data_IF_096298224138
#
_entry.id   IF_096298224138
#
_cell.length_a   1.000
_cell.length_b   1.000
_cell.length_c   1.000
_cell.angle_alpha   90.00
_cell.angle_beta   90.00
_cell.angle_gamma   90.00
#
_symmetry.space_group_name_H-M   'P 1'
#
loop_
_entity.id
_entity.type
_entity.pdbx_description
1 polymer ?
#
# COMPACT_ATOMS: atom_id res chain seq x y z
N UNK A 1 10.17 53.13 38.46
CA UNK A 1 10.85 52.95 37.32
C UNK A 1 11.85 51.73 37.52
N UNK A 2 12.62 51.68 37.71
CA UNK A 2 13.60 50.16 37.57
C UNK A 2 12.97 48.80 38.49
N UNK A 3 12.36 48.86 39.53
CA UNK A 3 11.62 47.95 39.63
C UNK A 3 10.79 46.95 39.01
N UNK A 4 9.89 48.09 38.15
CA UNK A 4 9.05 47.56 37.04
C UNK A 4 10.05 46.74 35.84
N UNK A 5 10.69 47.52 35.51
CA UNK A 5 12.12 46.90 34.36
C UNK A 5 12.60 45.30 35.09
N UNK A 6 13.53 45.38 36.51
CA UNK A 6 13.59 44.03 36.82
C UNK A 6 12.64 43.22 36.90
N UNK A 7 11.52 43.39 37.55
CA UNK A 7 10.24 42.44 37.35
C UNK A 7 9.79 42.06 35.66
N UNK A 8 9.91 42.80 34.99
CA UNK A 8 9.79 42.20 33.23
C UNK A 8 10.87 41.38 32.87
N UNK A 9 11.81 41.99 33.24
CA UNK A 9 13.43 41.05 32.90
C UNK A 9 13.13 39.93 34.08
N UNK A 10 13.07 39.20 35.31
CA UNK A 10 12.50 37.75 35.65
C UNK A 10 11.71 37.45 35.18
N UNK A 11 10.64 37.83 34.62
CA UNK A 11 9.24 37.19 33.64
C UNK A 11 10.03 36.81 32.32
N UNK A 12 10.72 37.32 31.50
CA UNK A 12 11.44 36.81 30.51
C UNK A 12 12.73 35.89 30.44
N UNK A 13 13.41 35.78 31.58
CA UNK A 13 14.18 34.38 32.26
C UNK A 13 13.32 33.40 32.41
N UNK A 14 12.26 33.54 33.36
CA UNK A 14 11.52 32.87 33.86
C UNK A 14 10.57 31.99 32.57
N UNK A 15 10.74 32.81 31.19
CA UNK A 15 9.79 32.40 29.81
C UNK A 15 10.86 31.58 28.98
N UNK A 16 12.00 32.17 29.24
CA UNK A 16 12.86 31.07 28.54
C UNK A 16 13.27 29.99 28.81
N UNK A 17 13.72 29.72 30.23
CA UNK A 17 14.10 28.68 31.29
C UNK A 17 12.71 27.50 30.15
N UNK A 18 11.22 28.32 30.99
CA UNK A 18 10.48 27.24 30.48
C UNK A 18 10.37 26.55 28.96
N UNK A 19 10.85 27.66 28.30
CA UNK A 19 11.09 27.33 26.65
C UNK A 19 12.02 26.05 26.23
N UNK A 20 13.49 26.42 27.46
CA UNK A 20 13.76 25.36 27.09
C UNK A 20 14.23 24.21 28.03
N UNK A 21 13.41 24.14 29.08
CA UNK A 21 13.00 22.91 29.43
C UNK A 21 11.87 22.21 28.54
N UNK A 22 10.74 23.03 27.96
CA UNK A 22 9.89 22.09 26.77
C UNK A 22 10.84 21.44 25.91
N UNK A 23 11.71 22.68 25.26
CA UNK A 23 12.62 21.75 24.13
C UNK A 23 13.21 20.66 24.38
N UNK A 24 14.23 20.28 25.58
CA UNK A 24 14.22 19.61 25.68
C UNK A 24 13.50 18.44 25.89
N UNK A 25 12.80 17.97 26.62
CA UNK A 25 11.49 17.06 26.32
C UNK A 25 10.98 16.67 25.28
N UNK A 26 10.81 18.15 24.15
CA UNK A 26 10.42 17.27 23.05
C UNK A 26 11.98 17.07 22.63
N UNK A 27 13.05 17.29 22.20
CA UNK A 27 14.12 16.65 21.98
C UNK A 27 14.25 15.32 22.53
N UNK A 28 14.23 15.04 23.88
CA UNK A 28 14.30 13.44 24.34
C UNK A 28 12.91 12.50 23.22
N UNK A 29 11.68 13.51 23.29
CA UNK A 29 11.13 12.19 22.59
C UNK A 29 11.13 12.10 20.85
N UNK A 30 11.41 13.03 20.10
CA UNK A 30 11.90 13.05 18.97
C UNK A 30 13.26 12.15 18.96
N UNK A 31 13.86 11.56 19.61
CA UNK A 31 15.18 10.46 19.87
C UNK A 31 14.71 9.40 19.88
N UNK A 32 13.43 9.06 20.87
CA UNK A 32 13.11 7.99 21.07
C UNK A 32 11.96 7.31 19.66
N UNK A 33 11.06 8.65 18.67
CA UNK A 33 10.29 8.19 17.58
C UNK A 33 11.24 7.96 16.50
N UNK A 34 12.42 8.29 16.43
CA UNK A 34 13.25 8.35 15.39
C UNK A 34 13.93 6.73 15.59
N UNK A 35 14.10 6.45 16.78
CA UNK A 35 14.87 5.15 17.09
C UNK A 35 13.75 4.06 16.84
N UNK A 36 12.28 4.57 17.01
CA UNK A 36 11.18 2.86 16.85
C UNK A 36 11.08 3.34 15.33
N UNK A 37 10.93 4.71 14.35
CA UNK A 37 11.06 4.74 12.88
C UNK A 37 12.39 3.34 12.59
N UNK A 38 13.26 4.25 13.09
CA UNK A 38 14.75 3.44 12.46
C UNK A 38 14.45 1.81 12.62
N UNK A 39 13.96 1.52 13.21
CA UNK A 39 13.69 -0.09 13.83
C UNK A 39 12.66 -0.50 12.55
N UNK A 40 11.82 -0.19 12.40
CA UNK A 40 10.73 -0.42 11.78
C UNK A 40 11.46 -0.48 9.83
N UNK A 41 12.28 0.43 9.64
CA UNK A 41 13.14 0.73 8.67
C UNK A 41 13.71 -0.42 8.71
N UNK A 42 14.73 -0.57 9.47
CA UNK A 42 15.59 -1.70 9.31
C UNK A 42 14.90 -2.97 8.96
N UNK A 43 13.54 -3.62 9.85
CA UNK A 43 12.59 -4.49 9.42
C UNK A 43 12.49 -4.95 8.24
N UNK A 44 12.07 -3.56 7.73
CA UNK A 44 11.68 -3.62 5.94
C UNK A 44 12.69 -3.60 5.45
N UNK A 45 14.07 -2.89 5.22
CA UNK A 45 15.08 -3.56 5.04
C UNK A 45 15.52 -4.80 4.73
N UNK A 46 15.43 -5.04 5.78
CA UNK A 46 16.06 -6.75 6.30
C UNK A 46 14.73 -7.63 5.51
N UNK A 47 13.67 -7.71 4.98
CA UNK A 47 12.44 -7.68 4.47
C UNK A 47 12.88 -7.57 2.91
N UNK A 48 13.04 -6.70 2.27
CA UNK A 48 13.76 -6.29 1.38
C UNK A 48 14.59 -7.15 0.31
N UNK A 49 15.85 -7.04 1.80
CA UNK A 49 17.33 -8.02 1.16
C UNK A 49 16.69 -9.31 1.17
N UNK A 50 16.50 -9.79 2.27
CA UNK A 50 16.15 -11.62 2.97
C UNK A 50 15.16 -11.54 0.97
N UNK A 51 14.63 -10.90 0.36
CA UNK A 51 13.75 -11.63 -1.10
C UNK A 51 15.48 -11.65 -1.96
N UNK A 52 16.75 -11.18 -1.80
CA UNK A 52 17.72 -11.47 -2.32
C UNK A 52 18.94 -12.04 -1.76
N UNK A 53 18.39 -13.12 -1.32
CA UNK A 53 19.58 -14.00 -0.36
C UNK A 53 20.18 -13.68 1.02
N UNK A 54 20.09 -14.60 1.78
CA UNK A 54 20.97 -14.64 3.09
C UNK A 54 21.72 -13.75 4.26
N UNK A 55 20.43 -14.73 5.62
CA UNK A 55 20.90 -14.39 6.73
C UNK A 55 20.41 -13.80 7.70
N UNK A 56 19.63 -14.57 8.87
CA UNK A 56 19.27 -14.40 10.19
C UNK A 56 19.57 -12.55 10.58
N UNK A 57 18.48 -11.96 11.29
CA UNK A 57 18.59 -11.20 12.24
C UNK A 57 17.92 -11.40 13.54
N UNK A 58 17.94 -11.79 14.57
CA UNK A 58 17.85 -11.45 16.26
C UNK A 58 16.29 -10.30 15.99
N UNK A 59 15.83 -11.00 17.25
CA UNK A 59 15.16 -9.94 17.85
C UNK A 59 15.06 -9.08 18.67
N UNK A 60 15.01 -7.83 18.68
CA UNK A 60 14.97 -7.08 19.61
C UNK A 60 13.89 -6.40 19.96
N UNK A 61 13.29 -6.38 21.62
CA UNK A 61 12.25 -6.67 22.15
C UNK A 61 12.60 -5.08 23.08
N UNK A 62 12.22 -4.16 22.48
CA UNK A 62 12.01 -3.26 23.34
C UNK A 62 10.78 -2.25 24.11
N UNK A 63 10.71 -2.73 25.00
CA UNK A 63 9.20 -2.02 26.18
C UNK A 63 10.06 -0.84 26.12
N UNK A 64 9.30 0.45 25.61
CA UNK A 64 9.37 1.84 26.13
C UNK A 64 8.76 2.38 26.89
N UNK A 65 9.43 2.26 28.41
CA UNK A 65 9.24 2.86 29.39
C UNK A 65 7.95 4.40 29.49
N UNK A 66 6.94 4.75 30.26
CA UNK A 66 5.85 6.01 30.01
C UNK A 66 6.58 6.92 29.93
N UNK A 67 6.41 7.91 29.26
CA UNK A 67 6.74 9.48 29.33
C UNK A 67 5.71 10.16 29.27
N UNK A 68 5.11 10.92 29.89
CA UNK A 68 3.95 11.43 29.78
C UNK A 68 4.28 12.62 28.80
N UNK A 69 3.28 12.55 27.69
CA UNK A 69 3.34 13.57 26.81
C UNK A 69 2.16 13.90 26.18
N UNK A 70 2.06 15.32 25.83
CA UNK A 70 1.15 15.97 24.63
C UNK A 70 0.42 15.06 23.78
N UNK A 71 -1.00 15.79 23.42
CA UNK A 71 -2.40 14.60 23.15
C UNK A 71 -1.87 14.60 21.59
N UNK A 72 -1.03 15.12 21.09
CA UNK A 72 -0.79 15.20 19.49
C UNK A 72 0.91 14.18 19.27
N UNK A 73 2.01 14.21 20.41
CA UNK A 73 2.72 13.63 20.53
C UNK A 73 2.84 12.29 20.78
N UNK A 74 1.99 12.25 21.49
CA UNK A 74 1.11 10.98 22.16
C UNK A 74 0.81 9.86 20.89
N UNK A 75 0.03 10.68 20.25
CA UNK A 75 -0.70 9.78 18.81
C UNK A 75 -0.02 9.67 17.68
N UNK A 76 1.43 10.66 17.39
CA UNK A 76 2.66 10.18 17.25
C UNK A 76 3.50 8.87 17.25
N UNK A 77 3.40 8.72 18.24
CA UNK A 77 4.18 7.91 19.47
C UNK A 77 3.26 6.32 19.23
N UNK A 78 2.51 6.52 19.55
CA UNK A 78 1.35 5.17 19.06
C UNK A 78 1.22 4.77 17.95
N UNK A 79 1.15 5.42 16.72
CA UNK A 79 1.16 5.06 15.49
C UNK A 79 2.31 4.84 14.90
N UNK A 80 3.63 5.36 15.23
CA UNK A 80 4.87 4.71 14.98
C UNK A 80 5.10 3.23 15.92
N UNK A 81 4.71 3.16 17.31
CA UNK A 81 4.85 2.48 17.41
C UNK A 81 4.08 0.70 17.15
N UNK A 82 2.76 1.17 16.13
CA UNK A 82 2.29 0.65 15.55
C UNK A 82 2.73 -0.07 14.17
N UNK A 83 3.40 1.07 13.43
CA UNK A 83 3.98 0.75 12.54
C UNK A 83 5.31 -0.38 12.89
N UNK A 84 5.89 -0.20 13.83
CA UNK A 84 6.73 -1.22 13.99
C UNK A 84 6.25 -2.37 14.72
N UNK A 85 4.98 -2.63 15.13
CA UNK A 85 4.50 -3.67 15.42
C UNK A 85 4.25 -4.65 13.46
N UNK A 86 3.48 -3.78 12.72
CA UNK A 86 3.15 -4.01 11.90
C UNK A 86 4.31 -4.66 10.79
N UNK A 87 5.44 -4.00 11.19
CA UNK A 87 6.89 -4.44 10.47
C UNK A 87 7.31 -5.42 10.84
N UNK A 88 7.27 -6.36 12.21
CA UNK A 88 7.43 -7.29 12.68
C UNK A 88 6.57 -8.60 12.21
N UNK A 89 4.88 -8.29 12.06
CA UNK A 89 3.98 -9.00 11.66
C UNK A 89 4.71 -9.30 10.44
N UNK A 90 4.97 -8.72 9.32
CA UNK A 90 4.94 -8.58 7.95
C UNK A 90 6.22 -9.42 7.70
N UNK A 91 7.50 -9.01 8.44
CA UNK A 91 8.32 -10.06 8.81
C UNK A 91 8.61 -11.68 8.93
N UNK A 92 7.02 -11.70 10.05
CA UNK A 92 6.97 -13.34 10.60
C UNK A 92 6.25 -13.89 8.87
N UNK A 93 5.32 -12.96 8.78
CA UNK A 93 4.83 -13.80 7.57
C UNK A 93 5.15 -14.09 6.36
N UNK A 94 6.77 -13.44 6.04
CA UNK A 94 6.97 -13.55 4.97
C UNK A 94 7.99 -14.40 4.84
N UNK A 95 8.72 -14.93 6.23
CA UNK A 95 9.72 -15.73 6.41
C UNK A 95 8.61 -17.29 5.99
N UNK A 96 7.28 -17.29 7.02
CA UNK A 96 6.67 -18.45 6.92
C UNK A 96 6.36 -18.57 5.47
N UNK A 97 5.93 -18.19 4.68
CA UNK A 97 6.19 -17.73 3.20
C UNK A 97 7.32 -18.32 2.23
N UNK A 98 8.21 -17.92 2.68
CA UNK A 98 9.71 -18.39 2.16
C UNK A 98 10.25 -19.86 2.99
N UNK A 99 9.88 -20.27 3.76
CA UNK A 99 10.07 -21.55 4.30
C UNK A 99 9.09 -22.56 3.61
N UNK A 100 7.38 -21.74 3.58
CA UNK A 100 6.57 -23.30 2.82
C UNK A 100 7.36 -23.12 1.58
N UNK A 101 7.64 -22.06 0.36
CA UNK A 101 8.16 -22.23 -0.99
C UNK A 101 9.26 -23.19 -0.81
N UNK A 102 10.55 -23.16 0.06
CA UNK A 102 11.53 -23.83 0.08
C UNK A 102 10.88 -25.39 0.32
N UNK A 103 10.34 -25.62 1.26
CA UNK A 103 9.70 -27.22 0.92
C UNK A 103 9.25 -27.16 0.07
N UNK A 104 7.97 -26.76 -0.41
CA UNK A 104 7.69 -27.35 -1.69
C UNK A 104 8.13 -27.54 -2.91
N UNK A 105 9.19 -26.44 -3.06
CA UNK A 105 10.47 -26.73 -3.75
C UNK A 105 11.67 -27.80 -3.62
N UNK A 106 11.60 -28.78 -2.64
CA UNK A 106 12.37 -29.46 -1.95
C UNK A 106 10.91 -30.58 -2.31
N UNK A 107 9.92 -30.99 -2.53
CA UNK A 107 9.09 -31.41 -2.53
C UNK A 107 9.20 -31.91 -4.08
N UNK A 108 9.04 -30.69 -5.01
CA UNK A 108 8.97 -31.01 -6.44
C UNK A 108 10.66 -31.32 -6.81
N UNK A 109 11.64 -31.28 -6.56
CA UNK A 109 12.88 -31.45 -6.66
C UNK A 109 13.02 -33.04 -6.63
N UNK A 110 12.42 -33.46 -5.35
CA UNK A 110 12.75 -35.05 -5.19
C UNK A 110 11.75 -35.65 -5.79
N UNK A 111 10.29 -35.08 -6.23
CA UNK A 111 9.46 -35.68 -7.16
C UNK A 111 9.69 -35.72 -8.68
N UNK A 112 10.89 -34.76 -8.94
CA UNK A 112 11.84 -35.01 -10.34
C UNK A 112 12.81 -36.07 -10.06
N UNK A 113 13.16 -35.96 -9.02
CA UNK A 113 14.32 -37.38 -9.38
C UNK A 113 13.58 -38.20 -9.10
N UNK A 114 12.61 -38.65 -8.48
CA UNK A 114 11.62 -39.88 -8.69
C UNK A 114 11.55 -40.41 -9.98
N UNK A 115 11.12 -39.01 -10.81
CA UNK A 115 10.05 -39.37 -11.97
C UNK A 115 11.30 -39.99 -12.64
N UNK A 116 12.49 -39.19 -12.98
CA UNK A 116 13.96 -39.02 -13.45
C UNK A 116 14.95 -40.76 -13.76
N UNK A 117 13.76 -41.27 -12.23
CA UNK A 117 14.35 -42.67 -11.82
C UNK A 117 13.56 -43.44 -12.30
N UNK A 118 12.36 -43.49 -12.45
CA UNK A 118 11.68 -44.33 -12.58
C UNK A 118 11.36 -44.28 -14.60
N UNK A 119 11.64 -42.96 -15.60
CA UNK A 119 11.60 -43.08 -16.38
C UNK A 119 13.17 -43.60 -17.00
N UNK A 120 14.18 -44.04 -16.52
CA UNK A 120 15.37 -44.68 -16.23
C UNK A 120 14.93 -46.19 -16.47
N UNK A 121 13.82 -46.78 -14.71
CA UNK A 121 13.90 -47.74 -15.18
C UNK A 121 13.07 -48.00 -16.46
N UNK A 122 12.14 -47.89 -16.79
CA UNK A 122 11.27 -47.72 -18.06
C UNK A 122 12.13 -48.04 -19.26
N UNK A 123 12.72 -47.06 -19.24
CA UNK A 123 13.86 -47.25 -20.14
C UNK A 123 15.10 -48.64 -20.22
N UNK A 124 15.11 -48.98 -19.06
CA UNK A 124 16.12 -49.95 -19.03
C UNK A 124 14.88 -51.51 -19.05
N UNK A 125 13.68 -51.55 -18.41
CA UNK A 125 12.57 -52.30 -18.92
C UNK A 125 12.30 -52.85 -20.50
N UNK A 126 12.35 -51.47 -21.22
CA UNK A 126 12.07 -51.70 -22.85
C UNK A 126 13.43 -52.20 -23.52
N UNK A 127 14.46 -51.72 -23.31
CA UNK A 127 15.74 -52.49 -23.64
C UNK A 127 15.74 -53.72 -22.81
N UNK A 128 15.58 -54.54 -22.14
CA UNK A 128 15.18 -55.92 -21.94
C UNK A 128 14.29 -56.61 -22.40
N UNK A 129 12.66 -56.03 -22.67
CA UNK A 129 12.04 -56.42 -23.35
C UNK A 129 12.20 -56.20 -24.87
N UNK A 130 12.55 -55.66 -25.65
CA UNK A 130 13.37 -55.40 -26.95
C UNK A 130 14.35 -56.93 -27.51
N UNK A 131 15.06 -56.81 -26.51
CA UNK A 131 16.35 -58.12 -26.37
C UNK A 131 15.64 -59.44 -26.68
N UNK A 132 14.59 -59.54 -25.39
CA UNK A 132 14.07 -60.85 -24.90
C UNK A 132 13.38 -61.21 -27.05
N UNK A 133 12.48 -59.79 -27.10
CA UNK A 133 11.93 -60.07 -28.64
C UNK A 133 12.59 -60.57 -29.42
N UNK A 134 13.54 -60.15 -29.78
CA UNK A 134 14.83 -60.32 -30.84
C UNK A 134 15.29 -61.81 -30.49
N UNK A 135 15.15 -62.28 -29.39
CA UNK A 135 15.76 -63.47 -28.97
C UNK A 135 14.42 -64.39 -29.19
N UNK A 136 13.28 -64.24 -28.77
CA UNK A 136 12.32 -64.78 -29.74
C UNK A 136 11.84 -64.75 -31.17
N UNK A 137 12.30 -64.12 -31.48
CA UNK A 137 12.28 -64.03 -33.03
C UNK A 137 13.77 -64.72 -33.64
N UNK A 138 14.47 -64.31 -32.92
CA UNK A 138 15.81 -65.99 -33.68
C UNK A 138 15.17 -66.96 -33.24
N UNK A 139 14.49 -67.64 -32.24
CA UNK A 139 14.15 -68.56 -31.82
C UNK A 139 13.09 -69.11 -32.71
N UNK A 140 12.32 -68.49 -33.12
CA UNK A 140 11.02 -69.05 -34.31
C UNK A 140 11.51 -68.88 -36.14
N UNK A 141 12.90 -67.80 -36.09
CA UNK A 141 13.42 -68.37 -37.43
C UNK A 141 14.13 -69.35 -37.82
N UNK A 142 14.96 -69.73 -36.37
CA UNK A 142 15.83 -71.13 -36.06
C UNK A 142 14.49 -72.10 -36.40
N UNK A 143 13.69 -72.00 -35.77
CA UNK A 143 12.27 -73.03 -35.94
C UNK A 143 11.22 -73.09 -37.16
N UNK A 144 11.51 -72.16 -37.94
CA UNK A 144 11.02 -72.13 -38.87
C UNK A 144 11.97 -72.53 -40.30
N UNK A 145 13.10 -72.29 -40.24
CA UNK A 145 14.33 -72.80 -40.92
C UNK A 145 14.44 -74.56 -40.74
N UNK A 146 13.96 -74.85 -38.98
CA UNK A 146 14.22 -76.32 -38.90
C UNK A 146 12.38 -77.07 -39.39
N UNK A 147 11.56 -75.87 -40.01
CA UNK A 147 10.62 -77.16 -39.96
C UNK A 147 10.48 -77.27 -41.62
N UNK A 148 11.68 -76.86 -42.66
CA UNK A 148 11.73 -77.78 -43.96
C UNK A 148 12.96 -79.54 -43.67
N UNK A 149 13.34 -79.33 -42.36
CA UNK A 149 14.10 -80.74 -42.55
C UNK A 149 13.28 -81.35 -41.40
N UNK A 150 12.01 -81.09 -40.53
CA UNK A 150 11.49 -81.94 -39.80
C UNK A 150 10.40 -81.84 -40.73
N UNK A 151 10.08 -81.64 -41.84
CA UNK A 151 9.11 -82.04 -42.65
C UNK A 151 9.71 -83.52 -43.85
N UNK A 152 11.00 -83.23 -43.82
CA UNK A 152 11.92 -84.11 -44.38
C UNK A 152 12.02 -85.83 -44.01
N UNK A 153 12.69 -84.80 -42.35
CA UNK A 153 12.34 -86.31 -41.54
C UNK A 153 11.07 -87.38 -41.09
N UNK A 154 9.96 -86.15 -41.19
CA UNK A 154 8.65 -87.21 -41.06
C UNK A 154 8.09 -87.27 -42.23
N UNK A 155 8.42 -87.06 -43.49
CA UNK A 155 8.23 -87.93 -44.99
C UNK A 155 8.73 -89.42 -44.99
N UNK A 156 10.19 -89.43 -44.26
CA UNK A 156 10.76 -90.65 -44.47
C UNK A 156 10.00 -91.77 -43.44
N UNK A 157 9.78 -91.59 -42.43
CA UNK A 157 9.55 -92.90 -41.48
C UNK A 157 8.01 -92.91 -42.00
N UNK A 158 7.24 -91.90 -43.07
CA UNK A 158 5.89 -92.31 -43.38
C UNK A 158 5.83 -93.46 -45.01
N UNK A 159 6.78 -93.62 -45.21
CA UNK A 159 7.35 -94.47 -45.71
C UNK A 159 7.60 -95.91 -46.09
N UNK A 160 7.97 -96.56 -44.89
CA UNK A 160 8.62 -97.60 -44.60
C UNK A 160 7.78 -98.55 -43.32
N UNK A 161 6.57 -98.85 -43.06
CA UNK A 161 5.88 -99.25 -42.56
C UNK A 161 4.31 -99.56 -43.01
N UNK A 162 4.23 -100.31 -44.02
CA UNK A 162 2.60 -100.96 -44.46
C UNK A 162 2.58 -102.22 -45.10
N UNK A 163 2.58 -103.12 -43.81
CA UNK A 163 2.80 -104.85 -43.91
C UNK A 163 1.62 -105.11 -43.15
N UNK A 164 0.50 -105.95 -43.67
CA UNK A 164 -0.35 -105.96 -43.42
C UNK A 164 -0.74 -107.35 -42.09
N UNK A 165 -1.26 -107.12 -41.45
CA UNK A 165 -1.51 -108.44 -40.48
C UNK A 165 -3.01 -108.56 -40.92
N UNK A 166 -3.70 -109.37 -40.94
CA UNK A 166 -4.83 -109.78 -40.68
C UNK A 166 -5.16 -110.43 -39.48
N UNK A 167 -5.95 -110.47 -39.02
CA UNK A 167 -6.50 -111.45 -37.92
C UNK A 167 -8.08 -110.87 -37.32
N UNK A 168 -8.77 -111.63 -38.49
CA UNK A 168 -10.08 -112.16 -38.27
C UNK A 168 -10.54 -112.92 -37.80
N UNK A 169 -10.96 -113.55 -36.50
CA UNK A 169 -11.40 -115.23 -36.35
C UNK A 169 -12.36 -115.33 -35.52
N UNK A 170 -13.62 -115.78 -36.37
CA UNK A 170 -14.80 -116.53 -35.53
C UNK A 170 -15.31 -117.74 -37.38
N UNK A 171 -15.58 -118.57 -37.31
CA UNK A 171 -15.72 -119.25 -35.90
C UNK A 171 -16.46 -120.93 -36.92
N UNK A 172 -16.58 -121.28 -36.10
CA UNK A 172 -17.08 -123.26 -36.63
C UNK A 172 -16.75 -123.86 -37.06
N UNK A 173 -16.02 -125.67 -36.53
CA UNK A 173 -16.05 -126.68 -37.44
C UNK A 173 -15.30 -127.71 -36.32
N UNK A 174 -16.34 -128.42 -35.68
CA UNK A 174 -16.53 -129.94 -35.54
C UNK A 174 -15.04 -130.37 -35.42
N UNK A 175 -14.75 -131.15 -33.93
CA UNK A 175 -14.81 -132.66 -33.30
C UNK A 175 -14.81 -133.15 -32.18
N UNK A 176 -15.79 -134.00 -31.73
CA UNK A 176 -15.01 -134.65 -30.38
C UNK A 176 -14.23 -135.23 -30.20
N UNK A 177 -13.46 -135.31 -29.07
CA UNK A 177 -12.75 -136.12 -27.96
C UNK A 177 -12.37 -135.26 -26.88
N UNK A 178 -13.22 -135.84 -25.76
CA UNK A 178 -12.90 -136.69 -24.87
C UNK A 178 -11.79 -136.94 -23.57
N UNK A 179 -11.82 -135.42 -23.01
CA UNK A 179 -10.95 -135.54 -21.70
C UNK A 179 -10.35 -134.21 -21.34
N UNK A 180 -11.30 -133.28 -21.04
CA UNK A 180 -10.36 -131.88 -20.92
C UNK A 180 -11.31 -131.26 -19.78
N UNK A 181 -11.60 -131.96 -18.63
CA UNK A 181 -12.76 -130.93 -17.39
C UNK A 181 -11.38 -130.16 -17.07
N UNK A 182 -10.26 -129.76 -16.72
CA UNK A 182 -9.22 -129.28 -16.06
C UNK A 182 -8.61 -128.11 -16.70
N UNK A 183 -7.90 -128.15 -17.79
CA UNK A 183 -7.58 -126.48 -18.17
C UNK A 183 -8.28 -125.47 -18.95
N UNK A 184 -9.75 -125.56 -19.06
CA UNK A 184 -10.71 -125.03 -18.70
C UNK A 184 -10.90 -124.30 -17.96
N UNK A 185 -10.93 -124.89 -16.77
CA UNK A 185 -11.64 -123.83 -15.58
C UNK A 185 -10.21 -123.10 -15.32
N UNK A 186 -8.74 -123.79 -15.29
CA UNK A 186 -7.95 -123.06 -15.05
C UNK A 186 -7.30 -121.55 -15.56
N UNK A 187 -7.84 -122.03 -17.36
CA UNK A 187 -8.02 -120.63 -18.09
C UNK A 187 -9.44 -119.56 -18.16
N UNK A 188 -10.35 -120.10 -17.29
CA UNK A 188 -11.53 -119.38 -16.74
C UNK A 188 -11.32 -118.75 -15.39
N UNK A 189 -10.50 -119.39 -14.71
CA UNK A 189 -9.93 -119.05 -13.51
C UNK A 189 -8.86 -117.50 -14.11
N UNK A 190 -8.19 -117.85 -15.08
CA UNK A 190 -7.18 -116.59 -15.22
C UNK A 190 -7.69 -115.35 -15.61
N UNK A 191 -8.60 -115.56 -16.38
CA UNK A 191 -9.45 -114.48 -17.09
C UNK A 191 -10.27 -113.94 -15.80
N UNK A 192 -11.03 -114.32 -15.17
CA UNK A 192 -11.43 -113.96 -14.11
C UNK A 192 -10.83 -113.33 -12.81
N UNK A 193 -9.51 -113.77 -13.11
CA UNK A 193 -8.52 -113.04 -12.05
C UNK A 193 -8.22 -111.61 -12.84
N UNK A 194 -7.68 -111.35 -14.35
CA UNK A 194 -6.98 -110.86 -14.93
C UNK A 194 -8.59 -109.25 -14.92
N UNK A 195 -9.99 -110.12 -15.15
CA UNK A 195 -10.77 -108.76 -15.33
C UNK A 195 -11.07 -108.11 -13.43
N UNK A 196 -10.80 -109.24 -12.55
CA UNK A 196 -11.00 -108.82 -11.15
C UNK A 196 -9.86 -107.71 -10.96
N UNK A 197 -8.14 -107.94 -11.66
CA UNK A 197 -7.76 -106.52 -10.99
C UNK A 197 -7.76 -106.00 -12.35
N UNK A 198 -7.97 -105.64 -13.22
CA UNK A 198 -8.30 -104.88 -13.80
C UNK A 198 -9.54 -104.10 -13.25
N UNK A 199 -10.94 -104.23 -13.24
CA UNK A 199 -11.71 -103.43 -12.33
C UNK A 199 -11.17 -103.14 -10.72
N UNK A 200 -10.49 -103.95 -10.45
CA UNK A 200 -9.70 -102.94 -9.25
C UNK A 200 -8.96 -101.78 -8.98
N UNK A 201 -8.27 -101.84 -10.72
CA UNK A 201 -7.38 -101.07 -10.83
C UNK A 201 -8.11 -100.01 -11.16
N UNK A 202 -8.98 -99.73 -12.32
CA UNK A 202 -10.18 -99.20 -12.37
C UNK A 202 -10.71 -98.30 -11.20
N UNK A 203 -11.60 -98.90 -9.96
CA UNK A 203 -11.70 -98.55 -9.14
C UNK A 203 -11.22 -97.89 -8.15
N UNK A 204 -10.02 -98.23 -8.23
CA UNK A 204 -8.84 -97.09 -7.71
C UNK A 204 -8.62 -95.78 -8.41
N UNK A 205 -8.61 -96.35 -9.72
CA UNK A 205 -8.42 -94.61 -10.24
C UNK A 205 -9.73 -94.00 -10.03
N UNK A 206 -10.48 -94.23 -10.59
CA UNK A 206 -12.24 -93.59 -10.18
C UNK A 206 -12.13 -93.23 -8.48
N UNK A 207 -11.71 -94.15 -7.25
CA UNK A 207 -11.74 -93.08 -6.20
C UNK A 207 -10.68 -92.46 -6.08
N UNK A 208 -9.79 -92.25 -6.59
CA UNK A 208 -8.60 -91.12 -6.82
C UNK A 208 -9.23 -90.38 -7.29
N UNK A 209 -9.41 -89.65 -8.80
CA UNK A 209 -10.09 -89.07 -9.35
C UNK A 209 -11.51 -88.12 -8.84
N UNK A 210 -12.43 -89.23 -7.88
CA UNK A 210 -13.55 -88.71 -7.32
C UNK A 210 -12.92 -87.69 -6.13
N UNK A 211 -11.76 -87.72 -5.21
CA UNK A 211 -10.91 -87.28 -4.33
C UNK A 211 -10.09 -86.18 -4.80
N UNK A 212 -9.73 -85.88 -5.93
CA UNK A 212 -9.23 -85.43 -6.60
C UNK A 212 -9.96 -83.93 -7.24
N UNK A 213 -10.99 -84.43 -7.62
CA UNK A 213 -12.44 -83.48 -7.77
C UNK A 213 -13.33 -82.59 -7.04
N UNK A 214 -13.20 -83.15 -5.43
CA UNK A 214 -13.72 -82.99 -4.57
C UNK A 214 -12.16 -81.82 -3.58
N UNK A 215 -11.36 -82.32 -3.73
CA UNK A 215 -10.19 -81.52 -3.29
C UNK A 215 -10.23 -79.96 -4.31
N UNK A 216 -10.56 -80.35 -5.68
CA UNK A 216 -10.51 -79.12 -6.60
C UNK A 216 -11.75 -78.36 -6.39
N UNK A 217 -12.96 -78.62 -6.08
CA UNK A 217 -14.23 -78.21 -5.47
C UNK A 217 -14.37 -77.44 -4.01
N UNK A 218 -12.94 -77.53 -3.20
CA UNK A 218 -12.91 -77.17 -2.27
C UNK A 218 -12.01 -76.28 -2.05
N UNK A 219 -10.94 -76.12 -3.26
CA UNK A 219 -10.65 -75.44 -3.41
C UNK A 219 -11.25 -73.94 -4.50
N UNK A 220 -12.24 -74.12 -5.12
CA UNK A 220 -12.59 -73.28 -5.50
C UNK A 220 -13.96 -72.65 -5.06
N UNK A 221 -14.17 -73.16 -4.12
CA UNK A 221 -14.92 -72.92 -2.89
C UNK A 221 -14.40 -71.82 -1.86
N UNK A 222 -12.94 -72.39 -1.77
CA UNK A 222 -12.54 -71.25 -0.67
C UNK A 222 -11.97 -70.10 -1.15
N UNK A 223 -11.90 -70.27 -2.58
CA UNK A 223 -11.77 -69.02 -3.47
C UNK A 223 -13.02 -68.28 -3.65
N UNK A 224 -14.09 -68.74 -4.10
CA UNK A 224 -15.35 -68.20 -3.95
C UNK A 224 -15.37 -67.00 -2.85
N UNK A 225 -15.60 -67.83 -1.74
CA UNK A 225 -15.71 -67.31 -0.38
C UNK A 225 -14.76 -65.89 -0.38
N UNK A 226 -13.39 -66.06 -0.26
CA UNK A 226 -12.84 -64.96 -0.24
C UNK A 226 -13.05 -64.24 -1.62
N UNK A 227 -13.29 -64.12 -2.38
CA UNK A 227 -13.57 -63.33 -3.31
C UNK A 227 -14.85 -62.61 -2.86
N UNK A 228 -16.08 -63.18 -2.32
CA UNK A 228 -17.42 -62.49 -1.95
C UNK A 228 -16.79 -61.87 -0.47
N UNK A 229 -15.92 -61.70 0.38
CA UNK A 229 -15.35 -61.42 1.31
C UNK A 229 -14.69 -59.85 0.98
N UNK A 230 -13.98 -60.18 0.21
CA UNK A 230 -13.10 -59.11 -0.53
C UNK A 230 -13.96 -58.09 -1.14
N UNK A 231 -15.29 -58.74 -1.99
CA UNK A 231 -16.50 -58.01 -2.50
C UNK A 231 -17.21 -57.33 -1.73
N UNK A 232 -17.24 -58.07 -0.49
CA UNK A 232 -17.94 -57.06 0.46
C UNK A 232 -17.12 -56.26 1.58
N UNK A 233 -15.81 -56.27 1.60
CA UNK A 233 -14.95 -55.07 2.10
C UNK A 233 -15.11 -54.18 0.89
N UNK A 234 -14.86 -54.61 -0.10
CA UNK A 234 -14.82 -53.12 -1.03
C UNK A 234 -16.29 -52.36 -1.32
N UNK A 235 -17.02 -53.22 -0.86
CA UNK A 235 -18.94 -51.82 -1.02
C UNK A 235 -18.93 -51.25 0.45
N UNK A 236 -18.19 -51.87 1.44
CA UNK A 236 -17.96 -50.78 2.69
C UNK A 236 -17.67 -49.73 2.19
N UNK A 237 -16.00 -49.67 1.78
CA UNK A 237 -15.47 -48.91 1.47
C UNK A 237 -15.79 -47.99 0.65
N UNK A 238 -16.19 -48.49 -0.18
CA UNK A 238 -17.44 -47.50 -1.58
C UNK A 238 -18.06 -46.64 -0.65
N UNK A 239 -19.10 -47.01 -0.13
CA UNK A 239 -20.00 -46.69 0.99
C UNK A 239 -19.00 -45.30 1.74
N UNK A 240 -17.89 -45.43 2.36
CA UNK A 240 -17.29 -44.10 3.01
C UNK A 240 -17.36 -43.72 2.19
N UNK A 241 -16.54 -43.62 1.28
CA UNK A 241 -15.96 -42.88 0.15
C UNK A 241 -17.51 -41.88 -0.25
N UNK A 242 -18.00 -42.43 -0.72
CA UNK A 242 -19.36 -41.98 -1.35
C UNK A 242 -20.14 -40.81 0.10
N UNK A 243 -19.94 -41.25 1.43
CA UNK A 243 -20.56 -40.76 2.25
C UNK A 243 -19.07 -39.57 2.66
N UNK A 244 -18.05 -39.79 2.33
CA UNK A 244 -16.83 -38.41 2.54
C UNK A 244 -17.32 -37.33 1.38
N UNK A 245 -17.81 -37.93 0.20
CA UNK A 245 -17.65 -37.23 -0.83
C UNK A 245 -19.54 -36.15 -0.75
N UNK A 246 -19.93 -36.90 -0.21
CA UNK A 246 -21.31 -35.82 -0.15
C UNK A 246 -21.71 -34.80 1.16
N UNK A 247 -20.23 -35.47 2.10
CA UNK A 247 -19.72 -34.12 3.29
C UNK A 247 -19.01 -33.28 2.80
N UNK A 248 -17.71 -33.83 2.01
CA UNK A 248 -17.21 -32.52 1.32
C UNK A 248 -17.90 -31.85 0.43
N UNK A 249 -18.34 -32.32 -0.29
CA UNK A 249 -19.99 -31.37 -0.92
C UNK A 249 -20.71 -30.50 -0.56
N UNK A 250 -21.13 -30.62 0.78
CA UNK A 250 -22.01 -30.25 1.94
C UNK A 250 -20.96 -28.55 2.14
N UNK A 251 -19.86 -29.29 2.46
CA UNK A 251 -19.10 -28.31 2.95
C UNK A 251 -18.37 -27.07 1.82
N UNK A 252 -18.12 -27.95 0.50
CA UNK A 252 -18.22 -26.76 -0.34
C UNK A 252 -19.46 -26.03 -0.86
N UNK A 253 -20.28 -26.38 -1.12
CA UNK A 253 -21.51 -25.71 -0.64
C UNK A 253 -21.52 -24.54 0.31
N UNK A 254 -21.40 -24.50 1.48
CA UNK A 254 -21.98 -23.72 2.38
C UNK A 254 -20.23 -22.74 2.36
N UNK A 255 -19.34 -23.44 2.56
CA UNK A 255 -18.18 -22.24 1.89
C UNK A 255 -18.19 -21.27 0.73
N UNK A 256 -19.21 -21.67 -0.60
CA UNK A 256 -19.21 -20.74 -1.54
C UNK A 256 -20.32 -19.74 -1.27
N UNK A 257 -21.60 -20.45 0.16
CA UNK A 257 -22.54 -19.76 0.11
C UNK A 257 -21.65 -18.33 0.93
N UNK A 258 -20.70 -18.91 2.20
CA UNK A 258 -20.17 -17.66 2.75
C UNK A 258 -19.46 -16.71 2.04
N UNK A 259 -18.32 -16.94 0.69
CA UNK A 259 -17.75 -16.24 -0.33
C UNK A 259 -18.57 -15.21 -0.60
N UNK A 260 -19.94 -15.76 -1.11
CA UNK A 260 -20.75 -14.85 -1.64
C UNK A 260 -20.90 -13.61 -1.02
N UNK A 261 -21.75 -14.49 0.43
CA UNK A 261 -21.97 -13.09 1.40
C UNK A 261 -20.77 -12.61 1.47
N UNK A 262 -19.73 -12.98 1.75
CA UNK A 262 -18.18 -11.79 1.55
C UNK A 262 -18.09 -10.68 1.21
N UNK A 263 -18.38 -11.16 0.03
CA UNK A 263 -18.04 -10.31 -1.61
C UNK A 263 -18.91 -9.38 -1.53
N UNK A 264 -20.63 -10.03 -0.98
CA UNK A 264 -21.37 -8.75 -1.09
C UNK A 264 -21.14 -7.61 0.14
N UNK A 265 -20.68 -8.46 1.25
CA UNK A 265 -20.07 -7.20 2.54
C UNK A 265 -19.34 -6.84 1.57
N UNK A 266 -18.19 -6.89 1.21
CA UNK A 266 -16.88 -6.38 0.23
C UNK A 266 -17.28 -4.89 -0.27
N UNK A 267 -18.86 -5.22 -1.12
CA UNK A 267 -18.92 -4.40 -2.86
C UNK A 267 -19.59 -3.16 -1.61
N UNK A 268 -20.61 -3.47 -0.87
CA UNK A 268 -21.17 -2.75 0.28
C UNK A 268 -20.20 -1.69 0.97
N UNK A 269 -19.16 -2.48 1.34
CA UNK A 269 -18.10 -1.46 2.09
C UNK A 269 -17.04 -0.49 0.97
N UNK A 270 -16.93 -1.01 -0.08
CA UNK A 270 -16.94 -0.33 -1.55
C UNK A 270 -17.34 1.37 -1.67
N UNK A 271 -18.49 0.95 -1.66
CA UNK A 271 -19.66 1.65 -2.10
C UNK A 271 -19.71 3.05 -0.83
N UNK A 272 -19.53 2.51 0.58
CA UNK A 272 -19.38 3.63 1.05
C UNK A 272 -17.77 4.00 1.34
N UNK A 273 -17.00 3.28 0.45
CA UNK A 273 -16.09 3.85 1.09
C UNK A 273 -15.65 5.13 -0.21
N UNK A 274 -15.72 4.92 -1.40
CA UNK A 274 -16.07 5.52 -2.80
C UNK A 274 -16.77 7.14 -2.50
N UNK A 275 -18.63 6.82 -1.38
CA UNK A 275 -19.24 7.98 -1.56
C UNK A 275 -18.34 8.25 -0.35
N UNK A 276 -17.90 8.34 0.24
CA UNK A 276 -16.61 8.84 1.36
C UNK A 276 -15.55 9.92 0.66
N UNK A 277 -14.97 9.00 -0.17
CA UNK A 277 -13.55 9.67 -0.82
C UNK A 277 -14.52 11.03 -2.04
N UNK A 278 -15.97 10.92 -2.32
CA UNK A 278 -16.31 11.89 -3.38
C UNK A 278 -16.79 12.96 -2.62
N UNK A 279 -17.07 12.87 -1.42
CA UNK A 279 -17.78 13.72 -0.44
C UNK A 279 -16.24 13.98 0.45
N UNK A 280 -15.31 13.89 0.16
CA UNK A 280 -14.08 14.33 1.07
C UNK A 280 -13.46 15.03 0.03
N UNK A 281 -13.62 14.96 -1.59
CA UNK A 281 -13.00 15.65 -3.03
C UNK A 281 -14.41 17.13 -2.62
N UNK A 282 -15.42 17.07 -2.32
CA UNK A 282 -16.61 17.91 -2.52
C UNK A 282 -16.35 19.08 -1.59
N UNK A 283 -15.81 18.57 -0.43
CA UNK A 283 -14.91 19.49 0.65
C UNK A 283 -14.18 20.41 0.83
N UNK A 284 -13.01 19.59 -0.08
CA UNK A 284 -11.57 20.26 -0.46
C UNK A 284 -11.77 21.42 -1.94
N UNK A 285 -12.95 21.24 -2.92
CA UNK A 285 -13.32 22.27 -3.38
C UNK A 285 -13.54 23.17 -2.86
N UNK A 286 -14.79 23.08 -1.87
CA UNK A 286 -15.27 23.92 -0.85
C UNK A 286 -14.46 25.42 -0.57
N UNK A 287 -13.25 24.41 0.10
CA UNK A 287 -12.34 24.80 1.02
C UNK A 287 -11.10 25.70 0.12
N UNK A 288 -11.38 24.93 -1.10
CA UNK A 288 -10.39 25.98 -1.63
C UNK A 288 -10.65 27.08 -2.49
N UNK A 289 -12.30 27.12 -2.65
CA UNK A 289 -12.91 28.66 -2.58
C UNK A 289 -13.27 29.69 -1.92
N UNK A 290 -13.06 28.89 -0.67
CA UNK A 290 -13.18 29.93 0.57
C UNK A 290 -11.33 30.43 0.54
N UNK A 291 -10.44 29.54 0.01
CA UNK A 291 -8.93 29.95 0.33
C UNK A 291 -8.76 31.34 -0.98
N UNK A 292 -9.06 30.51 -1.92
CA UNK A 292 -8.91 31.97 -3.25
C UNK A 292 -9.40 33.17 -2.78
N UNK A 293 -10.74 33.05 -1.97
CA UNK A 293 -11.46 34.24 -1.53
C UNK A 293 -10.70 35.12 -0.66
N UNK A 294 -10.15 34.50 0.54
CA UNK A 294 -9.52 34.74 1.44
C UNK A 294 -8.10 35.31 1.73
N UNK A 295 -7.44 34.91 0.30
CA UNK A 295 -6.18 35.33 -0.73
C UNK A 295 -6.64 36.37 -1.25
N UNK A 296 -7.71 36.70 -2.25
CA UNK A 296 -8.48 38.01 -2.88
C UNK A 296 -8.31 39.09 -1.83
N UNK A 297 -8.85 38.66 -0.50
CA UNK A 297 -9.19 39.65 0.17
C UNK A 297 -7.72 40.39 1.20
N UNK A 298 -7.02 38.98 1.30
CA UNK A 298 -5.65 39.78 1.60
C UNK A 298 -4.99 40.40 1.07
N UNK A 299 -5.04 39.92 0.05
CA UNK A 299 -4.34 41.04 -1.25
C UNK A 299 -4.94 42.56 -1.38
N UNK A 300 -6.18 42.89 -1.34
CA UNK A 300 -6.60 43.95 -1.51
C UNK A 300 -5.94 44.59 -0.02
N UNK A 301 -6.17 44.16 1.10
CA UNK A 301 -5.78 44.79 2.57
C UNK A 301 -4.95 44.87 1.98
N UNK A 302 -3.42 43.93 1.68
CA UNK A 302 -1.86 44.60 1.43
C UNK A 302 -1.92 45.90 0.69
N UNK A 303 -2.29 45.60 -0.19
CA UNK A 303 -2.24 46.92 -1.49
C UNK A 303 -3.10 47.92 -0.94
N UNK A 304 -3.76 47.81 -0.20
CA UNK A 304 -4.86 49.11 1.23
C UNK A 304 -3.76 49.71 1.96
N UNK A 305 -2.55 48.71 2.69
CA UNK A 305 -2.08 49.19 3.94
C UNK A 305 -0.70 49.71 3.03
N UNK A 306 -0.54 49.29 1.76
CA UNK A 306 0.97 50.21 1.24
C UNK A 306 0.76 51.51 0.56
N UNK A 307 -0.77 51.74 -0.02
CA UNK A 307 -1.19 52.73 -0.29
C UNK A 307 -0.99 53.98 0.39
N UNK A 308 -1.65 53.27 1.99
CA UNK A 308 -1.40 53.94 3.31
C UNK A 308 -0.03 54.41 3.98
N UNK A 309 0.99 53.58 3.35
CA UNK A 309 2.29 53.72 3.97
C UNK A 309 2.79 54.87 2.93
N UNK A 310 2.34 54.57 2.21
CA UNK A 310 3.15 55.39 0.97
C UNK A 310 2.56 56.93 1.28
N UNK A 311 1.49 56.74 2.02
CA UNK A 311 0.84 58.39 2.41
C UNK A 311 1.14 58.73 3.12
N UNK A 312 1.56 58.11 4.51
CA UNK A 312 2.09 58.23 6.03
C UNK A 312 3.80 58.99 5.62
N UNK A 313 4.53 58.18 4.16
CA UNK A 313 5.82 58.64 4.12
C UNK A 313 5.56 60.23 3.52
N UNK A 314 4.54 60.65 2.57
CA UNK A 314 4.70 61.48 2.21
C UNK A 314 4.14 62.65 3.19
N UNK A 315 3.64 62.55 3.95
CA UNK A 315 3.00 63.22 5.20
C UNK A 315 4.87 63.43 6.28
N UNK A 316 5.08 62.54 6.11
CA UNK A 316 6.58 62.67 6.81
C UNK A 316 7.29 63.56 5.74
N UNK A 317 7.42 63.49 4.99
CA UNK A 317 8.33 64.41 4.65
C UNK A 317 7.78 65.73 4.15
N UNK A 318 6.45 65.61 4.17
CA UNK A 318 5.90 67.28 3.99
C UNK A 318 6.15 67.83 5.46
N UNK A 319 5.89 67.15 6.47
CA UNK A 319 6.26 67.57 8.23
C UNK A 319 7.57 67.99 7.80
N UNK A 320 8.97 66.97 7.17
CA UNK A 320 9.94 67.53 7.51
C UNK A 320 10.07 68.64 6.67
N UNK A 321 9.77 68.74 5.60
CA UNK A 321 9.87 70.51 4.66
C UNK A 321 9.07 71.16 5.68
N UNK A 322 8.39 71.10 6.16
CA UNK A 322 7.66 72.44 6.84
C UNK A 322 8.53 72.55 8.22
N UNK A 323 8.76 71.91 8.83
CA UNK A 323 9.94 72.07 10.15
C UNK A 323 11.25 72.90 9.38
N UNK A 324 11.45 72.21 8.20
CA UNK A 324 12.80 73.30 7.71
C UNK A 324 12.71 74.63 7.31
N UNK A 325 11.43 74.71 6.54
CA UNK A 325 11.02 76.23 6.48
C UNK A 325 10.56 76.57 7.52
N UNK A 326 10.38 76.71 8.93
CA UNK A 326 9.81 77.20 9.63
C UNK A 326 11.67 77.83 10.19
N UNK A 327 12.01 76.82 10.32
CA UNK A 327 14.03 76.79 10.78
C UNK A 327 14.80 78.10 10.08
N UNK A 328 14.51 78.04 8.57
CA UNK A 328 14.78 79.10 8.07
C UNK A 328 14.26 80.49 8.55
N UNK A 329 12.93 80.61 8.23
CA UNK A 329 12.31 81.89 8.43
C UNK A 329 12.25 82.06 10.20
N UNK A 330 12.74 81.78 11.09
CA UNK A 330 13.23 82.09 12.13
C UNK A 330 14.58 82.54 12.02
N UNK A 331 15.13 81.94 11.33
CA UNK A 331 16.87 82.39 11.30
C UNK A 331 16.81 83.54 10.44
N UNK A 332 15.80 83.89 9.59
CA UNK A 332 15.36 84.98 9.00
C UNK A 332 15.19 86.42 9.63
N UNK A 333 14.10 85.89 10.32
CA UNK A 333 13.57 86.94 11.91
C UNK A 333 14.90 87.28 12.77
N UNK A 334 15.35 86.19 12.88
CA UNK A 334 16.62 86.29 14.16
C UNK A 334 17.44 87.47 13.51
N UNK A 335 18.11 87.41 11.90
CA UNK A 335 18.47 88.29 11.13
C UNK A 335 17.89 90.01 11.01
N UNK A 336 16.80 89.75 10.81
CA UNK A 336 16.20 90.75 11.00
C UNK A 336 15.97 91.62 11.78
N UNK A 337 15.88 91.06 13.69
CA UNK A 337 16.04 91.54 14.48
C UNK A 337 17.31 91.83 15.12
N UNK A 338 18.26 91.56 14.83
CA UNK A 338 19.45 92.07 14.44
C UNK A 338 20.01 93.38 14.29
N UNK A 339 19.45 93.46 12.90
CA UNK A 339 19.65 94.50 12.12
C UNK A 339 18.79 95.60 12.37
N UNK A 340 17.53 95.44 12.94
CA UNK A 340 16.59 96.67 13.50
C UNK A 340 17.51 97.06 15.07
N UNK A 341 17.68 95.81 15.83
CA UNK A 341 18.86 96.38 16.80
C UNK A 341 19.95 97.31 16.46
N UNK A 342 20.63 96.86 15.50
CA UNK A 342 21.85 97.86 15.27
C UNK A 342 21.21 98.96 14.08
N UNK A 343 20.58 99.58 13.80
CA UNK A 343 19.74 100.49 13.13
C UNK A 343 19.11 101.38 14.16
N UNK A 344 18.53 100.81 15.53
CA UNK A 344 18.10 101.75 16.37
C UNK A 344 18.84 102.07 17.48
N UNK A 345 20.46 101.29 17.75
CA UNK A 345 21.52 101.61 18.13
C UNK A 345 22.19 103.03 17.65
N UNK A 346 22.38 102.99 16.21
CA UNK A 346 22.58 104.11 15.04
C UNK A 346 21.89 105.15 15.28
N UNK A 347 20.83 105.11 15.35
CA UNK A 347 19.52 106.31 15.74
C UNK A 347 19.57 107.06 16.99
N UNK A 348 19.65 105.68 17.43
CA UNK A 348 20.05 106.81 19.24
C UNK A 348 20.80 107.52 19.48
N UNK A 349 22.17 106.85 18.61
CA UNK A 349 23.14 107.55 18.49
C UNK A 349 23.74 109.00 18.10
N UNK A 350 22.66 108.77 16.80
CA UNK A 350 22.64 110.27 16.21
C UNK A 350 21.91 111.09 16.63
N UNK A 351 20.71 110.67 17.62
CA UNK A 351 19.70 111.73 18.67
C UNK A 351 20.63 112.09 19.44
N UNK A 352 21.31 111.40 20.29
CA UNK A 352 22.53 111.99 21.12
C UNK A 352 23.35 113.35 20.71
N UNK A 353 23.93 112.49 19.11
CA UNK A 353 24.36 113.85 18.30
C UNK A 353 23.62 115.14 18.21
N UNK A 354 22.50 115.06 17.88
CA UNK A 354 21.53 116.09 17.72
C UNK A 354 21.21 116.45 18.87
N UNK A 355 21.29 116.23 19.86
CA UNK A 355 20.50 116.47 21.18
C UNK A 355 21.88 117.52 21.54
N UNK A 356 22.91 117.09 21.74
CA UNK A 356 23.96 117.27 22.00
C UNK A 356 23.98 118.86 21.20
N UNK A 357 24.49 118.81 19.36
CA UNK A 357 24.34 120.06 19.05
C UNK A 357 23.16 120.61 19.30
N UNK A 358 22.17 120.44 19.69
CA UNK A 358 20.73 121.49 20.14
C UNK A 358 21.01 121.90 21.08
N UNK A 359 21.82 121.52 22.43
CA UNK A 359 22.41 122.07 23.39
C UNK A 359 23.78 122.59 23.40
N UNK A 360 24.47 122.54 22.67
CA UNK A 360 25.34 123.63 22.01
C UNK A 360 24.26 124.91 21.13
N UNK A 361 23.52 124.64 20.83
CA UNK A 361 22.51 125.75 20.16
C UNK A 361 22.10 126.69 21.28
N UNK A 362 21.46 125.72 22.35
CA UNK A 362 20.57 126.35 23.02
C UNK A 362 21.27 127.32 24.11
N UNK A 363 22.77 127.40 24.29
CA UNK A 363 23.69 128.02 24.75
C UNK A 363 24.01 129.05 24.45
N UNK A 364 23.87 129.22 22.88
CA UNK A 364 24.32 130.61 22.03
C UNK A 364 23.36 131.64 21.67
N UNK A 365 22.12 131.68 21.99
CA UNK A 365 21.20 132.97 22.51
C UNK A 365 19.57 132.78 22.42
N UNK A 366 18.75 133.35 22.63
CA UNK A 366 17.45 133.83 22.85
C UNK A 366 16.75 133.32 21.56
N UNK A 367 15.55 132.12 21.51
CA UNK A 367 14.28 132.76 20.70
C UNK A 367 14.26 132.92 19.29
N UNK A 368 14.06 131.82 18.14
CA UNK A 368 13.05 132.69 17.32
C UNK A 368 12.54 131.39 17.01
N UNK A 369 11.33 131.23 17.22
CA UNK A 369 10.25 130.64 16.92
C UNK A 369 9.71 130.60 15.31
N UNK A 370 10.81 129.21 14.61
CA UNK A 370 10.33 129.34 13.48
C UNK A 370 9.58 128.50 13.16
N UNK A 371 7.74 128.48 13.38
CA UNK A 371 6.95 127.15 13.21
C UNK A 371 7.13 126.96 11.60
N UNK A 372 7.16 125.47 11.07
CA UNK A 372 6.25 124.85 10.04
C UNK A 372 7.14 124.76 8.67
N UNK A 373 6.57 123.92 8.07
CA UNK A 373 5.16 123.11 8.20
C UNK A 373 5.29 121.86 8.07
N UNK A 374 4.85 120.75 8.54
CA UNK A 374 5.05 119.29 8.32
C UNK A 374 4.04 119.06 6.79
N UNK A 375 4.97 119.33 5.77
CA UNK A 375 4.11 119.00 4.43
C UNK A 375 4.07 117.27 4.39
N UNK A 376 3.10 116.96 4.15
CA UNK A 376 2.44 115.63 3.72
C UNK A 376 3.17 114.87 2.76
N UNK A 377 4.92 114.61 3.20
CA UNK A 377 5.02 113.39 2.04
C UNK A 377 4.08 112.06 1.83
N UNK A 378 3.47 112.15 1.13
CA UNK A 378 2.55 111.40 0.09
C UNK A 378 3.64 110.65 0.15
N UNK A 379 3.87 109.50 0.56
CA UNK A 379 4.38 107.96 -0.37
C UNK A 379 3.72 107.93 -1.31
N UNK A 380 4.13 108.23 -2.72
CA UNK A 380 3.06 107.71 -4.04
C UNK A 380 2.95 106.19 -4.00
N UNK A 381 1.70 106.87 -4.22
CA UNK A 381 1.08 105.16 -4.61
C UNK A 381 1.07 105.30 -6.32
N UNK A 382 2.16 105.22 -6.81
CA UNK A 382 2.58 105.34 -8.46
C UNK A 382 2.22 104.24 -8.90
N UNK A 383 1.33 103.57 -9.44
CA UNK A 383 1.09 102.51 -10.50
C UNK A 383 1.73 101.79 -10.93
N UNK A 384 2.86 101.57 -11.11
CA UNK A 384 3.75 100.42 -12.21
C UNK A 384 2.47 98.99 -12.33
N UNK A 385 1.94 99.36 -13.11
CA UNK A 385 0.93 98.26 -13.71
C UNK A 385 2.27 97.65 -14.50
N UNK A 386 2.41 96.27 -13.56
CA UNK A 386 3.14 94.92 -14.72
C UNK A 386 2.85 93.60 -13.81
N UNK A 387 1.11 93.35 -14.19
CA UNK A 387 0.75 92.01 -14.35
C UNK A 387 1.30 91.16 -13.34
N UNK A 388 0.75 91.40 -12.15
CA UNK A 388 0.57 89.73 -11.29
C UNK A 388 -1.51 89.68 -10.90
N UNK A 389 -1.70 88.90 -11.43
CA UNK A 389 -3.20 88.70 -11.42
C UNK A 389 -3.50 88.68 -10.22
N UNK A 390 -4.54 89.46 -9.73
CA UNK A 390 -5.31 89.19 -8.70
C UNK A 390 -5.86 88.31 -9.01
N UNK A 391 -6.18 87.23 -8.52
CA UNK A 391 -7.16 86.25 -8.62
C UNK A 391 -8.08 86.37 -7.12
N UNK A 392 -9.57 87.17 -7.31
CA UNK A 392 -10.43 87.34 -6.59
C UNK A 392 -10.66 86.27 -5.20
N UNK A 393 -10.48 86.63 -3.92
CA UNK A 393 -11.57 86.05 -3.53
C UNK A 393 -13.12 85.74 -4.09
N UNK A 394 -12.40 84.60 -4.77
CA UNK A 394 -14.12 83.52 -5.03
C UNK A 394 -14.54 82.84 -3.76
N UNK A 395 -14.93 83.60 -2.89
CA UNK A 395 -16.14 83.15 -2.11
C UNK A 395 -17.37 82.19 -2.65
N UNK A 396 -16.76 81.41 -3.83
CA UNK A 396 -17.87 80.51 -4.50
C UNK A 396 -17.65 79.21 -3.77
N UNK A 397 -18.94 79.41 -2.88
CA UNK A 397 -19.61 78.25 -2.16
C UNK A 397 -18.65 76.88 -1.35
N UNK A 398 -18.31 77.53 -0.50
CA UNK A 398 -18.42 75.80 0.58
C UNK A 398 -19.65 75.13 0.37
N UNK A 399 -19.72 74.29 -0.19
CA UNK A 399 -21.01 73.02 -0.44
C UNK A 399 -20.75 72.92 1.13
N UNK A 400 -22.10 73.05 2.21
CA UNK A 400 -22.17 72.02 3.07
C UNK A 400 -21.32 70.36 2.23
N UNK A 401 -20.73 69.76 3.71
CA UNK A 401 -20.33 68.86 3.92
C UNK A 401 -21.55 68.22 4.21
N UNK A 402 -22.49 68.03 3.20
CA UNK A 402 -23.23 67.28 3.23
C UNK A 402 -22.45 65.60 3.68
N UNK A 403 -23.16 65.12 5.00
CA UNK A 403 -22.83 63.85 5.20
C UNK A 403 -23.24 63.20 4.54
N UNK A 404 -22.52 62.19 3.65
CA UNK A 404 -23.09 60.76 2.79
C UNK A 404 -23.28 60.29 4.14
N UNK A 405 -24.53 60.14 4.33
CA UNK A 405 -25.19 58.83 4.77
C UNK A 405 -24.55 58.12 3.87
N UNK A 406 -23.47 56.96 4.16
CA UNK A 406 -23.73 56.12 3.04
C UNK A 406 -25.64 55.41 3.46
N UNK A 407 -25.54 54.70 2.06
CA UNK A 407 -27.09 53.90 2.32
C UNK A 407 -26.95 53.51 3.01
N UNK A 408 -27.03 53.01 3.93
CA UNK A 408 -27.63 51.63 4.51
C UNK A 408 -28.97 50.58 3.93
N UNK A 409 -28.98 50.91 2.49
CA UNK A 409 -30.24 50.18 1.86
C UNK A 409 -29.62 49.10 0.09
N UNK A 410 -28.35 49.09 0.34
CA UNK A 410 -27.46 48.18 -0.53
C UNK A 410 -27.58 47.04 0.28
N UNK A 411 -26.73 47.41 1.44
CA UNK A 411 -26.33 45.64 2.09
C UNK A 411 -27.59 45.14 2.81
N UNK A 412 -28.98 45.52 2.50
CA UNK A 412 -29.80 44.79 3.05
C UNK A 412 -30.90 43.97 2.11
N UNK A 413 -30.13 44.33 0.74
CA UNK A 413 -31.39 43.56 -0.29
C UNK A 413 -30.29 41.87 -0.54
N UNK A 414 -29.40 41.76 -0.24
CA UNK A 414 -28.51 40.26 -0.76
C UNK A 414 -28.95 39.75 0.55
N UNK A 415 -28.74 40.17 1.88
CA UNK A 415 -29.57 39.54 2.67
C UNK A 415 -30.56 38.75 3.21
N UNK A 416 -31.63 39.59 2.39
CA UNK A 416 -33.03 38.74 2.33
C UNK A 416 -33.16 38.18 1.14
N UNK A 417 -32.63 38.18 -0.06
CA UNK A 417 -32.55 37.66 -0.69
C UNK A 417 -32.26 36.11 -0.44
N UNK A 418 -30.72 35.87 0.35
CA UNK A 418 -30.54 34.45 0.67
C UNK A 418 -30.73 33.92 1.66
N UNK A 419 -31.70 34.48 2.69
CA UNK A 419 -32.80 34.38 3.94
C UNK A 419 -34.01 33.81 3.24
N UNK A 420 -34.84 34.26 1.74
CA UNK A 420 -36.14 33.55 0.94
C UNK A 420 -35.65 32.45 0.20
N UNK A 421 -34.03 31.91 -0.14
CA UNK A 421 -33.69 30.62 -0.66
C UNK A 421 -33.22 29.69 0.60
N UNK A 422 -33.42 30.00 1.53
CA UNK A 422 -33.11 29.01 2.77
C UNK A 422 -34.60 28.65 3.44
N UNK A 423 -35.61 28.51 3.06
CA UNK A 423 -36.90 28.56 3.40
C UNK A 423 -38.16 28.58 3.13
N UNK A 424 -37.46 27.85 1.37
CA UNK A 424 -38.51 26.20 1.19
C UNK A 424 -38.24 24.88 1.15
#
# INVERSE_FOLDING_TARGET
MQRNKLRKKRKFIERIKSLESAKEKCDGFLLKLLESLRLAEERFVRIINNVVDEEKVENCTNESDGLELDGELKAVSEESMAVTKLAGVVELKVNEYKESRKKEKRELENSVVSLTEENRNIDSLLRIALVEMEAVEKSLSRLKGNSEQNRVAIFQIAESSGTKVDTSRAGAGNKLDGSESEEEVVSLASNVERITKNLNLEITQLRRSLEESRSNTEHLQSLTEKQAQDIAENMLYIKQLEDREKKLAQNVEELLMKIKQTEAEFARWNEACELEVEAGKREIEERDKVVAILNQELEKTKTALDTSNQKLNEKEELAAAAMAAQSAAEKSLQLADSTAAGLRKRVEELSKQLEEAESRYRNRHKARHICGPWGALKLSTATMKNKVKIVRRMLSKCKPWRALKLSSANMNNKVKNERRMLSN
#
